data_IF_182322272108
#
_entry.id   IF_182322272108
#
_cell.length_a   1.000
_cell.length_b   1.000
_cell.length_c   1.000
_cell.angle_alpha   90.00
_cell.angle_beta   90.00
_cell.angle_gamma   90.00
#
_symmetry.space_group_name_H-M   'P 1'
#
loop_
_entity.id
_entity.type
_entity.pdbx_description
1 polymer ?
#
# COMPACT_ATOMS: atom_id res chain seq x y z
N UNK A 1 1.28 -25.07 -6.94
CA UNK A 1 2.95 -25.25 -6.59
C UNK A 1 2.79 -24.54 -5.28
N UNK A 2 4.10 -25.54 -4.58
CA UNK A 2 4.19 -25.31 -3.47
C UNK A 2 5.68 -24.02 -3.87
N UNK A 3 5.63 -22.43 -3.68
CA UNK A 3 6.45 -21.48 -4.12
C UNK A 3 7.69 -22.03 -3.21
N UNK A 4 8.91 -21.92 -3.67
CA UNK A 4 9.53 -22.11 -2.58
C UNK A 4 9.80 -21.01 -1.41
N UNK A 5 10.53 -21.15 -0.15
CA UNK A 5 9.92 -20.22 0.52
C UNK A 5 11.23 -19.31 0.04
N UNK A 6 12.04 -18.87 -0.42
CA UNK A 6 13.04 -18.33 -1.03
C UNK A 6 12.11 -17.14 -2.35
N UNK A 7 11.42 -17.50 -2.64
CA UNK A 7 10.84 -16.78 -3.97
C UNK A 7 10.16 -15.53 -2.99
N UNK A 8 9.30 -15.20 -1.66
CA UNK A 8 9.18 -14.51 -0.79
C UNK A 8 10.17 -13.75 -0.64
N UNK A 9 11.64 -13.42 -0.71
CA UNK A 9 12.76 -12.90 -0.44
C UNK A 9 13.00 -11.98 -2.01
N UNK A 10 12.16 -12.69 -2.42
CA UNK A 10 13.01 -12.06 -4.31
C UNK A 10 12.11 -10.78 -4.41
N UNK A 11 13.09 -9.68 -4.96
CA UNK A 11 12.11 -8.73 -5.46
C UNK A 11 11.25 -8.92 -6.76
N UNK A 12 10.19 -8.32 -6.46
CA UNK A 12 9.02 -7.95 -7.11
C UNK A 12 8.48 -6.78 -7.10
N UNK A 13 8.00 -6.37 -8.19
CA UNK A 13 7.37 -5.06 -8.33
C UNK A 13 6.12 -4.99 -7.80
N UNK A 14 6.02 -3.76 -7.09
CA UNK A 14 4.30 -3.66 -6.24
C UNK A 14 3.81 -3.49 -7.67
N UNK A 15 2.57 -4.19 -7.33
CA UNK A 15 1.06 -3.86 -8.76
C UNK A 15 0.37 -2.39 -8.49
N UNK A 16 0.45 -2.28 -9.38
CA UNK A 16 -0.49 -0.44 -9.64
C UNK A 16 -1.78 -1.07 -10.34
N UNK A 17 -2.63 -0.90 -9.65
CA UNK A 17 -3.75 -1.34 -10.50
C UNK A 17 -4.71 0.36 -10.97
N UNK A 18 -5.29 0.53 -12.04
CA UNK A 18 -5.62 1.30 -12.64
C UNK A 18 -6.92 1.45 -13.38
N UNK A 19 -8.01 1.87 -13.27
CA UNK A 19 -9.38 2.68 -13.79
C UNK A 19 -9.31 3.74 -14.44
N UNK A 20 -9.93 3.91 -15.88
CA UNK A 20 -9.86 5.22 -15.73
C UNK A 20 -11.83 5.03 -16.72
N UNK A 21 -12.25 6.40 -15.96
CA UNK A 21 -13.66 6.30 -16.32
C UNK A 21 -13.62 7.86 -16.69
N UNK A 22 -14.88 7.98 -17.28
CA UNK A 22 -15.51 9.55 -17.77
C UNK A 22 -16.72 9.76 -16.99
N UNK A 23 -16.36 11.17 -16.21
CA UNK A 23 -18.28 11.54 -15.59
C UNK A 23 -18.53 12.83 -16.34
N UNK A 24 -20.06 12.18 -17.10
CA UNK A 24 -20.80 13.66 -17.73
C UNK A 24 -21.63 14.50 -17.15
N UNK A 25 -22.11 14.21 -15.74
CA UNK A 25 -23.37 14.31 -15.12
C UNK A 25 -22.11 15.43 -13.74
N UNK A 26 -23.54 16.18 -13.03
CA UNK A 26 -22.79 17.11 -11.80
C UNK A 26 -22.74 16.18 -10.48
N UNK A 27 -21.86 15.33 -10.04
CA UNK A 27 -21.69 14.95 -8.96
C UNK A 27 -22.43 15.37 -7.92
N UNK A 28 -23.22 14.88 -6.96
CA UNK A 28 -23.77 15.09 -5.62
C UNK A 28 -22.98 14.36 -4.52
N UNK A 29 -22.30 13.05 -4.75
CA UNK A 29 -21.82 12.65 -3.97
C UNK A 29 -21.14 11.13 -4.55
N UNK A 30 -19.76 11.10 -4.02
CA UNK A 30 -19.06 9.66 -4.19
C UNK A 30 -18.59 9.63 -3.60
N UNK A 31 -18.38 7.94 -3.12
CA UNK A 31 -17.99 7.37 -2.38
C UNK A 31 -17.05 5.62 -2.65
N UNK A 32 -15.87 5.59 -2.34
CA UNK A 32 -15.06 4.55 -2.27
C UNK A 32 -14.96 3.91 -1.55
N UNK A 33 -15.33 2.41 -1.97
CA UNK A 33 -14.79 1.37 -0.75
C UNK A 33 -13.89 0.83 -1.40
N UNK A 34 -13.13 0.06 -0.33
CA UNK A 34 -12.09 -0.47 -1.14
C UNK A 34 -10.91 -1.31 0.06
N UNK A 35 -10.50 -2.60 -0.53
CA UNK A 35 -9.74 -3.50 0.15
C UNK A 35 -8.66 -3.75 -0.28
N UNK A 36 -7.21 -3.71 -0.16
CA UNK A 36 -6.24 -4.13 -0.78
C UNK A 36 -5.65 -5.32 -0.05
N UNK A 37 -5.83 -6.53 -0.25
CA UNK A 37 -5.30 -7.72 0.44
C UNK A 37 -3.96 -7.65 0.26
N UNK A 38 -3.38 -7.52 1.95
CA UNK A 38 -1.38 -6.69 1.52
C UNK A 38 -1.65 -5.55 2.14
N UNK A 39 -1.27 -4.24 1.53
CA UNK A 39 -1.35 -2.96 1.92
C UNK A 39 -1.76 -2.28 0.37
N UNK A 40 -2.21 -0.95 0.86
CA UNK A 40 -2.94 -0.15 -0.41
C UNK A 40 -2.43 1.12 0.05
N UNK A 41 -2.62 1.89 -1.23
CA UNK A 41 -2.16 3.49 -1.24
C UNK A 41 -3.43 3.76 -2.60
N UNK A 42 -4.00 4.34 -2.18
CA UNK A 42 -4.82 4.82 -3.46
C UNK A 42 -5.15 6.35 -3.84
N UNK A 43 -5.14 6.50 -5.02
CA UNK A 43 -5.18 7.99 -5.48
C UNK A 43 -6.24 8.12 -6.48
N UNK A 44 -7.02 8.90 -6.67
CA UNK A 44 -8.12 9.77 -7.99
C UNK A 44 -7.05 11.09 -8.02
N UNK A 45 -7.36 10.87 -9.53
CA UNK A 45 -6.53 11.80 -10.30
C UNK A 45 -4.97 12.03 -9.80
N UNK A 46 -4.34 11.32 -8.92
CA UNK A 46 -2.92 11.30 -8.71
C UNK A 46 -3.16 11.88 -7.08
N UNK A 47 -4.07 12.52 -6.34
CA UNK A 47 -4.38 12.88 -5.55
C UNK A 47 -4.80 11.93 -4.10
N UNK A 48 -4.04 11.21 -3.29
CA UNK A 48 -4.14 10.54 -2.26
C UNK A 48 -5.82 10.54 -1.70
N UNK A 49 -6.38 9.53 -1.39
CA UNK A 49 -8.11 9.15 -0.94
C UNK A 49 -7.75 9.45 0.63
N UNK A 50 -6.64 9.06 1.42
CA UNK A 50 -6.50 9.40 2.42
C UNK A 50 -5.13 9.74 2.58
N UNK A 51 -4.85 10.07 3.84
CA UNK A 51 -3.37 10.54 5.01
C UNK A 51 -3.22 9.47 5.36
N UNK A 52 -4.06 8.33 6.25
CA UNK A 52 -3.82 6.60 6.95
C UNK A 52 -2.32 6.30 5.44
N UNK A 53 -2.13 5.60 6.76
CA UNK A 53 -1.26 4.44 6.69
C UNK A 53 -1.30 3.17 7.02
N UNK A 54 -0.68 1.85 6.49
CA UNK A 54 -1.05 0.84 7.05
C UNK A 54 -2.08 0.46 6.64
N UNK A 55 -2.94 1.00 5.67
CA UNK A 55 -4.41 0.05 5.31
C UNK A 55 -3.85 -0.96 4.29
N UNK A 56 -5.18 -2.08 4.09
CA UNK A 56 -6.58 -2.22 5.26
C UNK A 56 -5.97 -2.55 6.49
N UNK A 57 -6.95 -2.85 7.83
CA UNK A 57 -6.27 -2.91 9.20
C UNK A 57 -6.71 -4.46 8.53
N UNK A 58 -5.22 -5.08 9.94
CA UNK A 58 -5.38 -6.46 9.47
C UNK A 58 -6.63 -7.45 10.92
N UNK A 59 -6.73 -8.48 9.73
CA UNK A 59 -7.52 -9.46 10.45
C UNK A 59 -7.35 -10.57 10.12
N UNK A 60 -7.96 -11.61 10.57
CA UNK A 60 -7.87 -13.15 9.86
C UNK A 60 -9.20 -13.03 8.56
N UNK A 61 -8.43 -13.45 7.59
CA UNK A 61 -9.03 -12.83 6.41
C UNK A 61 -9.50 -13.61 5.93
N UNK A 62 -9.40 -14.87 6.42
CA UNK A 62 -10.50 -16.26 6.13
C UNK A 62 -11.51 -16.32 7.05
N UNK A 63 -12.36 -15.39 7.84
CA UNK A 63 -13.05 -14.74 8.64
C UNK A 63 -13.69 -13.82 7.98
N UNK A 64 -12.82 -12.50 8.58
CA UNK A 64 -13.41 -11.61 8.45
C UNK A 64 -12.47 -10.40 7.28
N UNK A 65 -12.93 -9.73 6.86
CA UNK A 65 -11.83 -9.00 5.71
C UNK A 65 -12.51 -7.44 6.12
N UNK A 66 -12.05 -6.88 6.43
CA UNK A 66 -11.89 -5.38 6.83
C UNK A 66 -11.80 -4.19 5.39
N UNK A 67 -12.94 -3.66 4.86
CA UNK A 67 -12.78 -2.83 3.64
C UNK A 67 -12.94 -1.27 4.29
N UNK A 68 -11.99 0.20 4.24
CA UNK A 68 -12.37 1.17 3.63
C UNK A 68 -12.97 2.01 3.08
N UNK A 69 -13.86 2.76 3.96
CA UNK A 69 -14.77 3.79 3.23
C UNK A 69 -14.58 4.96 2.88
N UNK A 70 -14.16 5.66 1.77
CA UNK A 70 -13.59 7.18 1.72
C UNK A 70 -14.27 8.33 1.24
N UNK A 71 -15.27 9.10 1.73
CA UNK A 71 -15.71 9.68 1.25
C UNK A 71 -15.05 11.13 0.05
N UNK A 72 -14.83 10.97 -1.24
CA UNK A 72 -14.04 11.09 -2.45
C UNK A 72 -14.28 12.43 -3.58
N UNK A 73 -16.18 12.68 -3.16
CA UNK A 73 -16.58 13.52 -4.15
C UNK A 73 -15.57 14.87 -4.81
N UNK A 74 -14.61 15.53 -4.05
CA UNK A 74 -13.96 16.64 -4.35
C UNK A 74 -12.60 16.11 -4.96
N UNK A 75 -12.58 14.92 -4.93
CA UNK A 75 -11.21 14.28 -5.88
C UNK A 75 -11.55 13.92 -7.35
N UNK A 76 -13.07 14.29 -7.59
CA UNK A 76 -13.28 13.72 -8.63
C UNK A 76 -13.78 14.85 -9.62
N UNK A 77 -13.53 14.84 -11.08
CA UNK A 77 -14.25 16.07 -11.85
C UNK A 77 -14.75 15.84 -12.93
N UNK A 78 -16.22 16.46 -14.08
CA UNK A 78 -16.45 16.58 -14.74
C UNK A 78 -15.05 16.02 -16.21
N UNK A 79 -15.64 14.95 -16.95
CA UNK A 79 -14.63 14.23 -17.88
C UNK A 79 -13.67 13.52 -17.56
N UNK A 80 -12.84 12.95 -17.74
CA UNK A 80 -11.60 11.75 -17.66
C UNK A 80 -10.98 11.59 -16.19
N UNK A 81 -11.65 10.82 -15.32
CA UNK A 81 -10.53 10.54 -14.14
C UNK A 81 -9.93 9.01 -14.00
N UNK A 82 -8.86 9.40 -13.16
CA UNK A 82 -8.16 8.00 -12.92
C UNK A 82 -8.26 7.66 -11.47
N UNK A 83 -8.49 6.49 -11.34
CA UNK A 83 -8.27 5.97 -9.82
C UNK A 83 -7.38 4.62 -9.79
N UNK A 84 -6.30 4.81 -9.02
CA UNK A 84 -5.10 3.77 -8.42
C UNK A 84 -4.84 3.49 -7.73
N UNK A 85 -4.30 1.88 -7.62
CA UNK A 85 -4.36 1.29 -6.43
C UNK A 85 -2.72 0.57 -6.62
N UNK A 86 -1.61 1.24 -5.28
CA UNK A 86 -0.92 0.48 -5.36
C UNK A 86 -0.68 -0.60 -4.45
N UNK A 87 -0.02 -1.76 -4.70
CA UNK A 87 -0.63 -2.80 -3.46
C UNK A 87 0.93 -3.22 -3.10
N UNK A 88 1.03 -3.16 -1.62
CA UNK A 88 2.03 -3.80 -0.84
C UNK A 88 1.83 -5.58 -0.49
N UNK A 89 3.11 -6.13 0.11
CA UNK A 89 2.69 -7.23 0.50
C UNK A 89 2.02 -7.36 2.01
N UNK A 90 2.12 -6.53 2.73
CA UNK A 90 1.59 -6.31 4.12
C UNK A 90 1.48 -7.55 5.05
N UNK A 91 0.47 -7.81 5.81
CA UNK A 91 0.15 -9.04 6.32
C UNK A 91 -0.46 -10.24 5.55
N UNK A 92 -0.92 -9.82 4.13
CA UNK A 92 -1.69 -11.38 3.55
C UNK A 92 -0.67 -11.84 2.57
N UNK A 93 0.80 -10.88 2.53
CA UNK A 93 1.57 -11.87 1.85
C UNK A 93 2.83 -11.55 1.94
N UNK A 94 2.78 -11.64 3.13
CA UNK A 94 4.07 -11.42 4.04
C UNK A 94 5.31 -12.63 3.79
N UNK A 95 6.29 -12.68 3.73
CA UNK A 95 7.70 -13.22 3.78
C UNK A 95 7.40 -14.46 5.22
N UNK A 96 7.56 -15.69 4.55
CA UNK A 96 7.78 -16.96 5.78
C UNK A 96 8.78 -15.85 7.42
N UNK A 97 8.16 -15.93 8.30
CA UNK A 97 8.99 -15.55 9.66
C UNK A 97 8.63 -16.76 10.38
N UNK A 98 10.13 -16.99 10.37
CA UNK A 98 10.23 -18.37 11.76
C UNK A 98 10.42 -17.54 12.80
N UNK A 99 9.44 -17.67 14.07
CA UNK A 99 9.29 -18.08 15.19
C UNK A 99 9.93 -18.72 15.68
N UNK A 100 10.50 -18.32 16.91
CA UNK A 100 11.51 -19.73 17.79
C UNK A 100 12.25 -20.26 17.24
N UNK A 101 12.43 -20.03 15.83
CA UNK A 101 13.12 -21.13 14.54
C UNK A 101 12.01 -22.47 14.35
N UNK A 102 10.87 -21.97 14.64
CA UNK A 102 9.85 -23.35 14.54
C UNK A 102 9.16 -23.27 13.54
N UNK A 103 8.10 -22.12 13.62
CA UNK A 103 6.85 -21.58 13.39
C UNK A 103 6.72 -20.82 12.71
N UNK A 104 6.54 -20.83 10.83
CA UNK A 104 6.52 -20.06 9.96
C UNK A 104 5.11 -19.31 10.11
N UNK A 105 4.79 -18.47 10.14
CA UNK A 105 3.52 -17.73 10.38
C UNK A 105 3.15 -17.62 9.56
N UNK A 106 3.44 -17.82 8.00
CA UNK A 106 2.34 -17.99 6.87
C UNK A 106 1.79 -19.58 7.04
N UNK A 107 2.07 -20.48 7.78
CA UNK A 107 1.85 -21.77 7.70
C UNK A 107 0.57 -21.52 8.76
N UNK A 108 0.07 -20.60 9.42
CA UNK A 108 -0.83 -20.44 10.66
C UNK A 108 -1.91 -19.41 10.46
N UNK A 109 -1.34 -18.53 9.54
CA UNK A 109 -1.82 -17.21 8.94
C UNK A 109 -2.45 -17.27 7.85
N UNK A 110 -4.04 -16.52 7.38
CA UNK A 110 -4.85 -16.70 6.36
C UNK A 110 -3.86 -16.04 5.23
N UNK A 111 -2.81 -16.51 4.25
CA UNK A 111 -1.94 -15.73 3.46
C UNK A 111 -2.29 -15.74 2.37
N UNK A 112 -2.29 -14.91 1.46
CA UNK A 112 -2.30 -15.58 -0.10
C UNK A 112 -1.69 -14.54 -1.17
N UNK A 113 -1.77 -14.90 -2.11
CA UNK A 113 -1.45 -13.48 -3.39
C UNK A 113 -1.86 -12.12 -2.85
N UNK A 114 -1.71 -10.94 -3.50
CA UNK A 114 -2.25 -9.73 -3.43
C UNK A 114 -3.50 -9.44 -4.17
N UNK A 115 -4.16 -9.18 -3.90
CA UNK A 115 -5.79 -8.92 -4.36
C UNK A 115 -6.31 -7.55 -4.39
N UNK A 116 -7.13 -6.99 -5.02
CA UNK A 116 -7.51 -5.51 -4.78
C UNK A 116 -9.21 -5.68 -5.14
N UNK A 117 -9.84 -5.27 -4.18
CA UNK A 117 -11.66 -5.36 -4.49
C UNK A 117 -11.53 -3.45 -4.04
N UNK A 118 -12.64 -2.90 -5.22
CA UNK A 118 -12.82 -1.47 -4.84
C UNK A 118 -14.04 -1.28 -5.49
N UNK A 119 -14.82 -0.47 -4.94
CA UNK A 119 -16.38 -0.04 -5.45
C UNK A 119 -15.91 1.32 -5.28
N UNK A 120 -15.89 2.26 -6.31
CA UNK A 120 -16.53 3.59 -6.08
C UNK A 120 -18.24 3.59 -6.74
N UNK A 121 -18.98 4.25 -5.79
CA UNK A 121 -20.44 4.18 -5.75
C UNK A 121 -20.47 6.38 -6.27
N UNK A 122 -21.22 6.83 -7.28
CA UNK A 122 -21.44 8.29 -7.32
C UNK A 122 -22.48 8.19 -7.81
N UNK A 123 -23.37 9.62 -6.65
CA UNK A 123 -24.55 9.53 -6.39
C UNK A 123 -24.43 11.10 -7.53
N UNK A 124 -25.44 11.23 -8.16
CA UNK A 124 -25.82 12.90 -9.71
C UNK A 124 -26.25 13.27 -8.68
N UNK A 125 -26.40 14.77 -9.01
CA UNK A 125 -27.16 15.84 -8.69
C UNK A 125 -28.78 15.65 -9.30
N UNK A 126 -29.05 15.45 -10.21
CA UNK A 126 -30.68 14.17 -11.35
C UNK A 126 -30.85 13.19 -10.15
N UNK A 127 -29.99 12.65 -9.42
CA UNK A 127 -30.68 11.59 -8.04
C UNK A 127 -30.28 10.10 -9.09
N UNK A 128 -29.95 10.31 -10.47
CA UNK A 128 -28.84 8.97 -10.82
C UNK A 128 -27.72 8.63 -10.03
N UNK A 129 -27.28 6.89 -10.15
CA UNK A 129 -26.14 6.87 -9.72
C UNK A 129 -25.28 6.00 -10.54
N UNK A 130 -24.32 5.66 -10.62
CA UNK A 130 -23.19 5.02 -11.44
C UNK A 130 -22.15 3.99 -10.40
N UNK A 131 -21.76 3.10 -10.84
CA UNK A 131 -20.89 2.16 -9.59
C UNK A 131 -19.49 1.69 -10.36
N UNK A 132 -18.32 2.39 -10.22
CA UNK A 132 -17.36 1.55 -10.99
C UNK A 132 -16.51 0.63 -10.05
N UNK A 133 -16.41 -0.66 -10.31
CA UNK A 133 -15.86 -1.70 -9.40
C UNK A 133 -15.01 -2.59 -9.92
N UNK A 134 -14.07 -3.10 -9.18
CA UNK A 134 -13.05 -3.68 -9.97
C UNK A 134 -13.55 -5.01 -10.89
N UNK A 135 -13.03 -5.23 -12.37
CA UNK A 135 -13.23 -5.88 -12.92
C UNK A 135 -12.37 -6.27 -14.10
N UNK A 136 -12.37 -6.90 -15.55
CA UNK A 136 -11.23 -6.99 -16.27
C UNK A 136 -11.19 -5.68 -17.44
N UNK A 137 -11.94 -4.91 -16.84
CA UNK A 137 -11.81 -3.61 -18.30
C UNK A 137 -10.74 -2.56 -17.11
N UNK A 138 -10.29 -3.17 -15.82
CA UNK A 138 -9.37 -2.55 -15.14
C UNK A 138 -7.83 -2.94 -15.64
N UNK A 139 -6.35 -2.62 -15.21
CA UNK A 139 -5.26 -2.73 -16.06
C UNK A 139 -4.16 -2.24 -14.62
N UNK A 140 -2.96 -3.30 -15.11
CA UNK A 140 -2.45 -2.94 -13.92
C UNK A 140 -0.84 -2.73 -14.42
N UNK A 141 0.20 -2.44 -13.96
CA UNK A 141 1.40 -2.10 -13.94
C UNK A 141 2.65 -2.19 -12.99
N UNK A 142 3.78 -2.53 -12.97
CA UNK A 142 4.52 -2.69 -11.90
C UNK A 142 4.86 -1.31 -11.68
N UNK A 143 5.03 -0.89 -10.59
CA UNK A 143 5.75 -0.04 -9.37
C UNK A 143 6.77 0.24 -9.06
N UNK A 144 7.72 1.51 -8.14
CA UNK A 144 8.85 1.31 -7.92
C UNK A 144 9.33 0.53 -7.00
N UNK A 145 8.27 0.57 -5.77
CA UNK A 145 8.42 -0.44 -4.85
C UNK A 145 8.85 -2.34 -5.38
N UNK A 146 10.11 -2.21 -5.26
CA UNK A 146 10.79 -3.83 -5.79
C UNK A 146 10.30 -4.88 -4.30
N UNK A 147 10.64 -4.78 -3.36
CA UNK A 147 10.00 -5.47 -2.11
C UNK A 147 9.91 -4.33 -0.89
N UNK A 148 9.33 -4.97 -0.19
CA UNK A 148 8.17 -4.95 0.44
C UNK A 148 8.06 -5.73 1.62
N UNK A 149 8.48 -5.70 3.06
CA UNK A 149 7.85 -6.62 4.47
C UNK A 149 7.92 -5.71 5.75
N UNK A 150 6.58 -5.90 6.28
CA UNK A 150 6.23 -5.40 7.56
C UNK A 150 7.90 -5.28 8.53
N UNK A 151 8.51 -6.56 8.85
CA UNK A 151 9.49 -6.37 9.34
C UNK A 151 11.50 -6.63 8.34
N UNK A 152 11.29 -6.60 7.37
CA UNK A 152 12.89 -6.78 6.76
C UNK A 152 12.51 -5.07 5.58
N UNK A 153 12.04 -4.55 6.02
CA UNK A 153 12.10 -3.02 5.40
C UNK A 153 11.06 -3.17 3.19
N UNK A 154 11.76 -1.89 3.07
CA UNK A 154 11.77 -2.21 1.99
C UNK A 154 12.74 -1.66 0.70
N UNK A 155 12.58 -2.14 -0.44
CA UNK A 155 13.65 -1.57 -1.82
C UNK A 155 12.25 -1.05 -2.64
N UNK A 156 12.89 0.46 -2.99
CA UNK A 156 12.62 1.41 -4.09
C UNK A 156 13.33 2.10 -4.91
N UNK A 157 13.03 1.87 -6.16
CA UNK A 157 14.17 2.34 -7.33
C UNK A 157 13.11 3.56 -7.53
N UNK A 158 13.71 4.68 -7.77
CA UNK A 158 13.01 5.68 -7.90
C UNK A 158 13.47 6.54 -9.21
N UNK A 159 14.41 5.73 -9.90
CA UNK A 159 14.76 5.28 -11.61
C UNK A 159 13.48 5.25 -12.48
N UNK A 160 13.28 4.33 -11.99
CA UNK A 160 11.85 3.10 -12.52
C UNK A 160 10.91 3.85 -13.00
N UNK A 161 10.64 3.84 -14.03
CA UNK A 161 9.12 4.39 -14.62
C UNK A 161 8.42 3.20 -14.42
N UNK A 162 7.06 3.51 -14.28
CA UNK A 162 5.53 2.70 -14.50
C UNK A 162 5.72 1.96 -15.41
N UNK A 163 5.21 0.41 -15.44
CA UNK A 163 5.43 -0.50 -16.63
C UNK A 163 4.98 -0.09 -17.30
N UNK A 164 4.73 -1.36 -18.94
CA UNK A 164 3.44 -1.05 -19.30
C UNK A 164 2.34 -1.92 -18.69
N UNK A 165 1.25 -1.16 -19.03
CA UNK A 165 0.13 -1.08 -18.79
C UNK A 165 0.00 -3.14 -19.19
N UNK A 166 -1.13 -3.72 -18.31
CA UNK A 166 -1.35 -5.02 -18.79
C UNK A 166 -2.49 -5.61 -18.37
N UNK A 167 -3.25 -6.23 -19.08
CA UNK A 167 -4.26 -6.65 -18.35
C UNK A 167 -4.87 -7.17 -17.05
N UNK A 168 -5.92 -7.13 -16.20
CA UNK A 168 -5.98 -7.70 -14.76
C UNK A 168 -6.23 -9.06 -15.30
N UNK A 169 -6.62 -9.96 -14.08
CA UNK A 169 -7.42 -11.41 -14.06
C UNK A 169 -8.43 -11.78 -13.10
N UNK A 170 -9.17 -11.91 -12.63
CA UNK A 170 -10.22 -12.14 -11.64
C UNK A 170 -9.62 -13.45 -10.66
N UNK A 171 -9.72 -13.08 -9.44
CA UNK A 171 -9.12 -14.16 -8.44
C UNK A 171 -10.19 -14.26 -7.50
N UNK A 172 -10.24 -15.21 -7.28
CA UNK A 172 -10.73 -15.98 -5.97
C UNK A 172 -10.68 -15.24 -4.62
N UNK A 173 -11.72 -14.79 -3.78
CA UNK A 173 -11.64 -14.33 -2.58
C UNK A 173 -11.38 -15.04 -1.37
N UNK A 174 -10.97 -14.82 -0.61
CA UNK A 174 -10.34 -15.90 0.77
C UNK A 174 -11.76 -15.04 0.66
N UNK A 175 -12.39 -16.70 2.36
CA UNK A 175 -13.24 -16.83 2.87
C UNK A 175 -14.42 -16.23 3.58
N UNK A 176 -13.28 -15.09 3.88
CA UNK A 176 -13.66 -14.13 4.79
C UNK A 176 -14.65 -13.28 4.66
N UNK A 177 -15.68 -12.85 5.71
CA UNK A 177 -16.50 -11.67 5.55
C UNK A 177 -16.07 -10.09 5.00
N UNK A 178 -16.88 -9.39 4.25
CA UNK A 178 -16.45 -8.19 3.87
C UNK A 178 -17.14 -7.66 4.91
N UNK A 179 -16.50 -6.34 5.79
CA UNK A 179 -16.91 -5.32 7.13
C UNK A 179 -16.37 -4.82 6.42
N UNK A 180 -17.05 -3.22 6.96
CA UNK A 180 -16.89 -2.17 7.04
C UNK A 180 -15.47 -1.53 8.03
N UNK A 181 -14.48 -1.43 8.53
CA UNK A 181 -13.53 -1.06 9.20
C UNK A 181 -13.86 0.09 9.94
N UNK A 182 -13.88 -0.50 11.74
CA UNK A 182 -14.23 0.55 12.58
C UNK A 182 -13.35 0.76 13.37
N UNK A 183 -12.19 0.43 12.84
CA UNK A 183 -10.63 0.97 13.95
C UNK A 183 -10.17 2.52 13.57
N UNK A 184 -9.70 3.12 14.33
CA UNK A 184 -9.14 4.13 14.40
C UNK A 184 -8.09 3.41 12.79
N UNK A 185 -8.08 4.74 12.26
CA UNK A 185 -6.79 4.84 11.16
C UNK A 185 -5.80 4.90 11.97
N UNK A 186 -4.47 5.09 11.29
CA UNK A 186 -3.08 5.21 11.62
C UNK A 186 -2.78 7.00 10.78
N UNK A 187 -2.21 7.61 11.43
CA UNK A 187 -1.88 8.54 10.27
C UNK A 187 0.03 9.29 10.91
N UNK A 188 0.40 9.76 10.06
CA UNK A 188 1.15 10.10 10.12
C UNK A 188 1.13 11.32 11.54
N UNK A 189 2.15 11.00 12.83
CA UNK A 189 1.75 12.08 13.70
C UNK A 189 2.51 13.48 13.79
N UNK A 190 3.53 13.32 14.59
CA UNK A 190 4.61 14.94 15.04
C UNK A 190 5.42 14.52 14.04
N UNK A 191 5.74 15.52 13.16
CA UNK A 191 7.52 15.70 12.82
C UNK A 191 8.29 15.56 13.79
N UNK A 192 9.31 14.91 14.23
CA UNK A 192 10.64 15.18 15.31
C UNK A 192 11.63 15.32 13.99
N UNK A 193 12.55 16.66 14.59
CA UNK A 193 14.22 16.60 14.26
C UNK A 193 14.92 16.01 14.66
N UNK A 194 16.04 15.71 14.35
CA UNK A 194 17.00 14.99 14.38
C UNK A 194 18.09 16.12 15.78
N UNK A 195 18.28 15.31 17.24
CA UNK A 195 18.65 15.73 17.83
C UNK A 195 20.24 16.12 17.56
N UNK A 196 21.04 15.26 16.61
CA UNK A 196 22.23 14.28 16.55
C UNK A 196 22.72 14.13 15.20
N UNK A 197 23.27 14.99 14.37
CA UNK A 197 23.89 13.69 13.39
C UNK A 197 25.12 13.95 13.22
N UNK A 198 26.13 12.71 13.23
CA UNK A 198 27.21 12.33 13.05
C UNK A 198 27.16 11.59 12.55
N UNK A 199 28.82 10.69 12.15
CA UNK A 199 29.45 10.06 11.30
C UNK A 199 30.49 9.01 12.04
N UNK A 200 29.84 7.71 12.22
CA UNK A 200 30.34 6.70 13.30
C UNK A 200 31.41 6.49 12.63
N UNK A 201 32.53 5.47 13.22
CA UNK A 201 33.96 4.54 12.79
C UNK A 201 33.79 4.19 11.71
N UNK A 202 33.16 3.14 11.06
CA UNK A 202 32.15 3.11 10.07
C UNK A 202 32.54 3.63 8.64
N UNK A 203 32.17 5.24 8.70
CA UNK A 203 31.68 6.14 7.70
C UNK A 203 30.38 6.06 7.48
N UNK A 204 29.35 5.60 8.33
CA UNK A 204 28.21 5.79 8.70
C UNK A 204 27.39 7.10 9.01
N UNK A 205 26.56 7.87 8.23
CA UNK A 205 25.78 8.71 8.81
C UNK A 205 24.81 8.42 9.88
N UNK A 206 25.12 8.82 11.50
CA UNK A 206 24.21 8.12 12.25
C UNK A 206 23.15 9.13 12.46
N UNK A 207 22.05 9.27 12.76
CA UNK A 207 20.85 10.12 12.86
C UNK A 207 20.22 9.74 14.05
N UNK A 208 20.86 10.59 15.36
CA UNK A 208 20.17 10.66 16.51
C UNK A 208 18.96 11.31 16.66
N UNK A 209 17.53 11.01 17.29
CA UNK A 209 16.30 11.44 18.00
C UNK A 209 16.25 12.04 19.08
N UNK A 210 16.89 10.88 19.95
CA UNK A 210 17.27 10.94 21.38
C UNK A 210 16.40 10.73 22.03
N UNK A 211 15.23 10.07 21.30
CA UNK A 211 14.41 8.96 21.95
C UNK A 211 13.71 7.84 20.77
N UNK A 212 13.02 7.06 22.24
CA UNK A 212 12.53 6.00 20.86
C UNK A 212 10.93 6.44 20.61
N UNK A 213 11.28 6.22 18.63
CA UNK A 213 10.30 6.79 18.15
C UNK A 213 9.70 5.77 17.27
N UNK A 214 7.90 5.37 17.23
CA UNK A 214 7.01 4.35 16.19
C UNK A 214 6.82 5.37 15.24
N UNK A 215 7.41 5.07 13.98
CA UNK A 215 7.45 6.37 12.94
C UNK A 215 8.10 5.77 11.98
N UNK A 216 8.05 6.47 10.86
CA UNK A 216 9.08 6.37 9.51
C UNK A 216 9.55 7.76 8.96
N UNK A 217 11.14 7.57 8.67
CA UNK A 217 11.65 8.96 8.26
C UNK A 217 11.20 9.59 6.90
N UNK A 218 11.14 10.40 6.60
CA UNK A 218 11.19 11.90 5.36
C UNK A 218 12.48 12.45 5.20
N UNK A 219 13.01 12.06 4.14
CA UNK A 219 14.30 12.21 3.88
C UNK A 219 14.93 12.90 2.28
N UNK A 220 14.95 14.13 2.31
CA UNK A 220 15.34 14.69 1.35
C UNK A 220 16.58 14.46 0.96
N UNK A 221 17.02 14.15 -0.07
CA UNK A 221 18.65 13.90 -0.58
C UNK A 221 18.66 14.67 -1.78
N UNK A 222 19.86 14.98 -2.14
CA UNK A 222 20.37 15.44 -3.46
C UNK A 222 21.70 14.68 -4.08
N UNK A 223 21.14 14.00 -4.82
CA UNK A 223 22.39 13.00 -4.71
C UNK A 223 22.87 12.52 -6.83
N UNK A 224 23.35 12.11 -7.17
CA UNK A 224 23.46 11.62 -8.70
C UNK A 224 22.79 9.99 -9.22
N UNK A 225 22.02 10.62 -10.15
CA UNK A 225 21.44 9.14 -10.71
C UNK A 225 21.77 7.65 -10.59
N UNK A 226 21.33 6.73 -10.26
CA UNK A 226 21.98 5.41 -9.52
C UNK A 226 22.42 5.10 -8.41
N UNK A 227 22.55 6.47 -7.47
CA UNK A 227 23.15 6.24 -6.09
C UNK A 227 21.85 5.64 -5.35
N UNK A 228 22.78 4.02 -4.57
CA UNK A 228 21.81 3.62 -3.57
C UNK A 228 22.21 4.47 -2.25
N UNK A 229 20.84 4.39 -1.38
CA UNK A 229 20.84 4.85 -0.31
C UNK A 229 20.12 4.00 0.88
N UNK A 230 20.86 3.64 1.95
CA UNK A 230 20.33 2.24 2.94
C UNK A 230 19.87 3.04 3.95
N UNK A 231 19.03 3.05 4.85
CA UNK A 231 18.53 3.81 5.81
C UNK A 231 18.73 2.19 6.61
N UNK A 232 19.43 1.93 7.20
CA UNK A 232 18.71 1.16 8.72
C UNK A 232 18.25 1.76 10.24
N UNK A 233 17.44 1.24 10.78
CA UNK A 233 16.61 1.44 12.20
C UNK A 233 17.29 0.90 13.24
N UNK A 234 17.60 1.22 14.44
CA UNK A 234 18.06 0.86 15.45
C UNK A 234 17.06 1.47 17.12
N UNK A 235 17.13 0.78 18.09
CA UNK A 235 16.91 1.45 19.51
C UNK A 235 17.58 1.83 19.93
N UNK A 236 18.98 1.04 19.75
CA UNK A 236 19.93 1.32 20.76
C UNK A 236 21.12 1.44 19.60
N UNK A 237 22.33 2.04 19.81
CA UNK A 237 23.54 2.36 19.11
C UNK A 237 24.61 1.94 20.11
N UNK A 238 24.64 0.60 19.55
CA UNK A 238 26.39 -0.05 20.14
C UNK A 238 27.42 0.18 19.67
#
# INVERSE_FOLDING_TARGET
>A
PLQNELDYYEEKPAAIFQKTFSIGKTIKKATLRIVGLGYYAAEINGIPVTKSVLNPDWSNFDKLIYYDSYEVTKLLSSGSNKLTAELGNGWYNSAPMKLFERYNLRDYLATGEKKLLACLSILYADGDGEEIVTDESWQWSEGQWLFDNIYLGEHVDYSRRAGRLQPVSLAAAPTGKLEKSFLEKIYPGKRVQPKAIRINAAGNLLIDFGETLAGFVDVTFSSQRGRRITLGYAENIQ
#
